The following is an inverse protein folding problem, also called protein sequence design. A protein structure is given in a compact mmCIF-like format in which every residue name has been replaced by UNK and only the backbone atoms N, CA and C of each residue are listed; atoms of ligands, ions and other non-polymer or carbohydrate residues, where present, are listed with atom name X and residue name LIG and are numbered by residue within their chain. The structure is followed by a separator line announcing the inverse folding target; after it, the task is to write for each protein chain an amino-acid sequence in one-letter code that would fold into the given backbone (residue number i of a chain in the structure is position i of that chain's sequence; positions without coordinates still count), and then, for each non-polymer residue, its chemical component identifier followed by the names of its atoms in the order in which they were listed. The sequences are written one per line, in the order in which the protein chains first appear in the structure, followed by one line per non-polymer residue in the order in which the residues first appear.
data_IF_007617809485
#
_entry.id   IF_007617809485
#
_cell.length_a   1.000
_cell.length_b   1.000
_cell.length_c   1.000
_cell.angle_alpha   90.00
_cell.angle_beta   90.00
_cell.angle_gamma   90.00
#
_symmetry.space_group_name_H-M   'P 1'
#
loop_
_entity.id
_entity.type
_entity.pdbx_description
1 polymer ?
#
# COMPACT_ATOMS: atom_id res chain seq x y z
N UNK A 1 -24.54 -14.05 -3.67
CA UNK A 1 -25.88 -14.37 -3.76
C UNK A 1 -26.33 -15.72 -4.03
N UNK A 2 -27.01 -16.27 -3.74
CA UNK A 2 -27.26 -17.84 -4.19
C UNK A 2 -28.61 -17.14 -5.38
N UNK A 3 -29.01 -18.28 -5.62
CA UNK A 3 -30.06 -18.73 -6.88
C UNK A 3 -31.49 -17.89 -5.88
N UNK A 4 -31.63 -17.91 -4.28
CA UNK A 4 -32.56 -17.88 -3.63
C UNK A 4 -32.46 -16.02 -3.29
N UNK A 5 -31.25 -15.04 -3.65
CA UNK A 5 -31.29 -13.67 -3.35
C UNK A 5 -30.55 -13.87 -2.04
N UNK A 6 -30.18 -15.54 -1.16
CA UNK A 6 -29.56 -15.00 0.05
C UNK A 6 -28.94 -14.46 0.28
N UNK A 7 -27.32 -14.00 1.12
CA UNK A 7 -26.44 -13.31 1.12
C UNK A 7 -25.35 -14.07 1.35
N UNK A 8 -24.58 -15.18 0.53
CA UNK A 8 -23.49 -16.12 0.64
C UNK A 8 -22.55 -15.87 1.32
N UNK A 9 -22.15 -14.55 1.93
CA UNK A 9 -21.06 -13.93 2.07
C UNK A 9 -21.58 -12.71 2.80
N UNK A 10 -21.45 -12.49 4.25
CA UNK A 10 -21.19 -11.53 4.80
C UNK A 10 -19.88 -10.75 4.84
N UNK A 11 -19.85 -9.52 4.32
CA UNK A 11 -18.62 -8.40 4.49
C UNK A 11 -18.54 -7.06 5.14
N UNK A 12 -17.88 -7.06 6.32
CA UNK A 12 -17.41 -6.23 6.78
C UNK A 12 -16.46 -5.25 6.94
N UNK A 13 -16.13 -4.24 7.00
CA UNK A 13 -14.90 -3.50 6.56
C UNK A 13 -14.75 -2.28 7.57
N UNK A 14 -13.52 -2.72 8.10
CA UNK A 14 -13.36 -2.00 9.09
C UNK A 14 -12.57 -0.12 8.72
N UNK A 15 -12.98 0.82 8.41
CA UNK A 15 -12.42 2.05 7.73
C UNK A 15 -11.57 2.71 8.87
N UNK A 16 -10.22 3.58 8.62
CA UNK A 16 -9.83 4.02 9.18
C UNK A 16 -10.53 5.78 9.05
N UNK A 17 -10.81 6.21 9.99
CA UNK A 17 -11.24 8.00 9.83
C UNK A 17 -10.39 8.95 9.62
N UNK A 18 -9.56 8.95 8.76
CA UNK A 18 -8.01 9.08 8.73
C UNK A 18 -8.15 10.71 8.40
N UNK A 19 -9.17 11.36 7.68
CA UNK A 19 -9.56 12.59 7.85
C UNK A 19 -9.41 13.55 9.04
N UNK A 20 -9.35 12.61 10.22
CA UNK A 20 -9.85 13.22 11.41
C UNK A 20 -7.99 13.35 11.76
N UNK A 21 -6.85 12.67 11.09
CA UNK A 21 -6.09 13.02 11.45
C UNK A 21 -5.07 13.94 11.62
N UNK A 22 -4.31 14.17 12.49
CA UNK A 22 -3.18 15.67 12.32
C UNK A 22 -2.21 15.50 12.03
N UNK A 23 -1.04 16.40 11.23
CA UNK A 23 0.23 16.26 10.25
C UNK A 23 0.95 16.43 11.95
N UNK A 24 1.67 16.38 12.02
CA UNK A 24 3.19 15.83 13.42
C UNK A 24 2.72 15.20 14.41
N UNK A 25 1.65 14.71 14.71
CA UNK A 25 1.14 13.78 15.52
C UNK A 25 0.64 12.32 14.83
N UNK A 26 -0.13 12.39 14.28
CA UNK A 26 -0.65 10.47 13.29
C UNK A 26 -0.02 10.67 12.44
N UNK A 27 0.60 11.11 11.56
CA UNK A 27 2.05 11.06 10.56
C UNK A 27 2.89 12.23 10.13
N UNK A 28 3.76 12.16 9.44
CA UNK A 28 4.50 13.14 8.89
C UNK A 28 4.40 13.30 7.23
N UNK A 29 4.96 12.84 6.71
CA UNK A 29 4.51 12.66 5.13
C UNK A 29 3.99 11.37 4.98
N UNK A 30 3.22 12.15 3.34
CA UNK A 30 2.02 11.44 2.91
C UNK A 30 2.07 10.83 1.20
N UNK A 31 3.25 11.72 0.95
CA UNK A 31 3.92 11.81 -0.64
C UNK A 31 4.48 9.93 -0.62
N UNK A 32 3.65 9.35 -2.36
CA UNK A 32 4.32 8.69 -2.51
C UNK A 32 4.29 8.70 -4.02
N UNK A 33 5.34 8.03 -4.67
CA UNK A 33 5.52 8.29 -6.10
C UNK A 33 4.83 7.56 -7.13
N UNK A 34 4.56 8.51 -7.55
CA UNK A 34 3.58 7.58 -9.10
C UNK A 34 4.33 7.60 -10.32
N UNK A 35 4.39 6.17 -10.84
CA UNK A 35 5.20 6.16 -12.22
C UNK A 35 4.78 6.94 -13.43
N UNK A 36 5.17 8.15 -13.80
CA UNK A 36 4.84 8.90 -14.90
C UNK A 36 4.77 7.72 -16.36
N UNK A 37 3.51 7.58 -17.22
CA UNK A 37 3.21 7.20 -18.27
C UNK A 37 3.57 7.00 -18.83
N UNK A 38 5.39 7.62 -19.44
CA UNK A 38 6.40 7.99 -20.45
C UNK A 38 7.13 6.76 -19.36
N UNK A 39 7.53 7.28 -18.61
CA UNK A 39 8.52 5.78 -17.95
C UNK A 39 7.91 4.36 -18.40
N UNK A 40 6.59 4.23 -17.69
CA UNK A 40 6.16 2.69 -18.09
C UNK A 40 6.02 2.76 -19.54
N UNK A 41 5.38 3.56 -20.61
CA UNK A 41 5.74 3.43 -22.16
C UNK A 41 7.20 2.68 -22.08
N UNK A 42 8.07 4.07 -21.83
CA UNK A 42 9.50 3.28 -22.17
C UNK A 42 9.75 1.94 -22.16
N UNK A 43 9.70 1.46 -20.69
CA UNK A 43 10.26 0.20 -20.58
C UNK A 43 8.87 -1.02 -21.30
N UNK A 44 8.09 -0.58 -21.20
CA UNK A 44 7.00 -1.90 -22.72
C UNK A 44 7.78 -1.30 -23.97
N UNK A 45 8.79 -0.16 -24.58
CA UNK A 45 8.85 -0.38 -25.83
C UNK A 45 10.16 -1.09 -26.07
N UNK A 46 11.35 -0.88 -24.43
CA UNK A 46 12.42 -1.57 -24.84
C UNK A 46 12.11 -3.34 -24.51
N UNK A 47 10.77 -3.43 -24.11
CA UNK A 47 10.08 -5.15 -23.72
C UNK A 47 10.24 -5.42 -24.98
N UNK A 48 9.61 -4.69 -25.89
CA UNK A 48 9.09 -5.14 -27.31
C UNK A 48 9.96 -5.35 -28.13
N UNK A 49 11.05 -4.39 -27.76
CA UNK A 49 12.57 -4.53 -28.79
C UNK A 49 13.21 -5.41 -28.68
N UNK A 50 13.28 -5.94 -27.57
CA UNK A 50 14.30 -7.04 -26.83
C UNK A 50 13.61 -8.53 -27.00
N UNK A 51 12.05 -8.06 -27.48
CA UNK A 51 11.31 -9.39 -26.83
C UNK A 51 11.06 -10.20 -25.68
N UNK A 52 11.41 -9.13 -24.80
CA UNK A 52 10.88 -9.34 -23.42
C UNK A 52 9.50 -9.84 -22.79
N UNK A 53 9.41 -10.92 -22.20
CA UNK A 53 7.88 -11.25 -21.36
C UNK A 53 7.83 -10.09 -20.37
N UNK A 54 6.77 -9.64 -20.17
CA UNK A 54 6.16 -8.83 -19.27
C UNK A 54 4.89 -9.47 -18.66
N UNK A 55 5.10 -9.10 -17.54
CA UNK A 55 4.01 -9.69 -15.97
C UNK A 55 3.60 -8.29 -15.57
N UNK A 56 2.27 -8.45 -15.00
CA UNK A 56 1.40 -7.52 -14.28
C UNK A 56 1.03 -8.10 -12.86
N UNK A 57 1.59 -7.32 -11.24
CA UNK A 57 1.26 -7.69 -10.83
C UNK A 57 -0.06 -7.10 -9.67
N UNK A 58 -1.16 -7.24 -9.45
CA UNK A 58 -1.92 -6.65 -8.75
C UNK A 58 -1.92 -7.24 -7.08
N UNK A 59 -1.15 -6.44 -5.89
CA UNK A 59 -0.48 -6.62 -4.97
C UNK A 59 -2.15 -6.72 -4.11
N UNK A 60 -2.74 -7.81 -3.36
CA UNK A 60 -3.90 -7.99 -2.76
C UNK A 60 -3.28 -7.21 -1.47
N UNK A 61 -4.26 -6.30 -0.85
CA UNK A 61 -4.41 -5.38 0.16
C UNK A 61 -3.27 -4.94 0.67
N UNK A 62 -2.53 -4.12 -0.22
CA UNK A 62 -1.42 -3.49 -0.22
C UNK A 62 -0.57 -2.66 1.00
N UNK A 63 -2.02 -1.74 1.44
CA UNK A 63 -1.77 -0.81 2.80
C UNK A 63 -1.63 -1.86 4.37
N UNK A 64 -2.43 -3.41 4.50
CA UNK A 64 -1.90 -4.00 5.16
C UNK A 64 -0.56 -4.89 5.49
N UNK A 65 0.38 -4.63 4.60
CA UNK A 65 1.64 -4.98 4.43
C UNK A 65 2.44 -4.10 4.50
N UNK A 66 2.34 -2.85 4.90
CA UNK A 66 2.93 -2.05 5.41
C UNK A 66 2.61 -1.65 7.05
N UNK A 67 3.98 -1.43 7.31
CA UNK A 67 3.76 -1.06 9.42
C UNK A 67 3.89 0.45 9.13
N UNK A 68 3.37 0.97 10.23
CA UNK A 68 3.34 2.59 10.44
C UNK A 68 3.77 2.82 11.30
N UNK A 69 4.63 3.93 11.37
CA UNK A 69 5.46 4.72 11.60
C UNK A 69 5.22 5.09 12.76
N UNK A 70 4.03 5.81 12.93
CA UNK A 70 2.96 6.41 14.33
C UNK A 70 2.10 5.79 14.30
N UNK A 71 1.87 5.71 16.20
CA UNK A 71 0.92 5.27 16.55
C UNK A 71 -0.76 5.83 16.68
N UNK A 72 -1.49 4.60 15.11
CA UNK A 72 -2.90 5.24 14.98
C UNK A 72 -3.56 4.64 15.91
N UNK A 73 -4.88 5.19 16.76
CA UNK A 73 -5.86 4.23 17.29
C UNK A 73 -7.35 4.75 16.80
N UNK A 74 -7.81 3.64 16.74
CA UNK A 74 -9.01 3.88 16.17
C UNK A 74 -10.09 3.45 17.89
N UNK A 75 -11.68 4.07 17.17
CA UNK A 75 -12.76 3.91 18.34
C UNK A 75 -12.78 2.46 17.85
N UNK A 76 -13.09 2.01 18.96
CA UNK A 76 -13.75 0.42 18.85
C UNK A 76 -15.18 0.57 17.75
N UNK A 77 -15.30 -0.13 16.47
CA UNK A 77 -16.66 0.05 15.97
C UNK A 77 -17.71 -0.70 16.74
N UNK A 78 -18.90 -0.07 16.23
CA UNK A 78 -20.38 -0.53 17.10
C UNK A 78 -20.74 -2.00 17.03
N UNK A 79 -20.79 -2.44 18.11
CA UNK A 79 -20.79 -3.60 18.11
C UNK A 79 -19.77 -4.88 18.68
N UNK A 80 -18.57 -4.15 18.49
CA UNK A 80 -17.49 -4.46 19.01
C UNK A 80 -16.94 -4.54 20.50
N UNK A 81 -17.34 -5.35 21.52
CA UNK A 81 -16.98 -5.44 23.11
C UNK A 81 -15.47 -5.18 23.42
N UNK A 82 -15.41 -3.87 24.03
CA UNK A 82 -14.03 -3.67 24.66
C UNK A 82 -14.35 -3.04 25.77
N UNK A 83 -13.15 -3.12 26.84
CA UNK A 83 -13.52 -2.63 28.09
C UNK A 83 -13.23 -0.83 28.01
N UNK A 84 -14.20 -0.48 29.17
CA UNK A 84 -14.31 1.26 29.36
C UNK A 84 -13.33 1.84 28.96
N UNK A 85 -13.24 2.64 28.25
CA UNK A 85 -11.53 3.58 28.09
C UNK A 85 -10.53 2.84 27.13
N UNK A 86 -11.28 1.97 26.81
CA UNK A 86 -9.79 1.22 26.09
C UNK A 86 -10.41 1.53 24.37
N UNK A 87 -8.96 2.07 23.61
CA UNK A 87 -9.19 1.92 22.13
C UNK A 87 -8.49 0.77 21.42
N UNK A 88 -8.56 1.02 20.03
CA UNK A 88 -7.96 -0.36 19.09
C UNK A 88 -6.54 0.66 18.69
N UNK A 89 -4.98 -0.25 18.68
CA UNK A 89 -4.08 0.45 18.14
C UNK A 89 -3.94 -0.40 16.64
N UNK A 90 -3.91 0.57 15.30
CA UNK A 90 -3.28 -0.08 14.51
C UNK A 90 -2.24 -0.63 14.43
N UNK A 91 -1.51 -2.28 14.14
CA UNK A 91 -0.47 -2.18 13.53
C UNK A 91 0.07 -2.17 12.46
N UNK A 92 -1.20 -1.78 11.16
CA UNK A 92 -0.68 -2.20 9.92
C UNK A 92 -1.13 -1.05 8.93
N UNK A 93 -0.72 -0.75 8.18
CA UNK A 93 -1.60 0.45 6.76
C UNK A 93 -2.89 0.20 6.66
N UNK A 94 -4.00 0.73 7.41
CA UNK A 94 -5.31 0.61 6.68
C UNK A 94 -5.55 1.49 5.40
N UNK A 95 -6.42 1.12 4.57
CA UNK A 95 -7.52 2.43 3.51
C UNK A 95 -7.78 3.13 4.64
N UNK A 96 -8.25 4.58 3.84
CA UNK A 96 -8.25 6.09 4.52
C UNK A 96 -7.37 6.58 5.64
N UNK A 97 -6.06 5.91 5.98
CA UNK A 97 -5.21 7.02 6.41
C UNK A 97 -4.43 7.82 5.70
N UNK A 98 -4.35 8.50 6.14
CA UNK A 98 -3.38 9.66 4.98
C UNK A 98 -2.17 9.26 4.51
N UNK A 99 -1.20 8.63 5.59
CA UNK A 99 -0.03 7.79 5.29
C UNK A 99 0.37 6.59 4.33
N UNK A 100 -1.33 6.11 4.33
CA UNK A 100 -0.65 4.47 3.96
C UNK A 100 -0.36 4.35 2.28
N UNK A 101 -0.33 5.50 1.27
CA UNK A 101 0.15 5.09 0.06
C UNK A 101 1.73 5.57 0.48
N UNK A 102 2.64 6.29 1.39
CA UNK A 102 3.83 6.37 1.38
C UNK A 102 4.56 5.65 2.26
N UNK A 103 3.64 4.67 3.33
CA UNK A 103 4.28 3.14 4.07
C UNK A 103 4.47 2.18 3.07
N UNK A 104 3.45 2.05 2.46
CA UNK A 104 3.53 1.59 1.48
C UNK A 104 4.46 1.54 0.10
N UNK A 105 4.68 2.69 -0.04
CA UNK A 105 5.67 2.46 -1.07
C UNK A 105 6.97 2.35 -0.29
N UNK A 106 7.67 2.68 1.16
CA UNK A 106 8.36 2.43 1.87
C UNK A 106 8.82 0.90 1.94
N UNK A 107 7.90 0.38 2.09
CA UNK A 107 7.39 -1.20 2.35
C UNK A 107 8.28 -1.88 1.46
N UNK A 108 7.49 -0.88 -0.05
CA UNK A 108 7.96 -2.06 -1.84
C UNK A 108 9.01 -1.76 -1.71
N UNK A 109 10.00 -0.54 -1.62
CA UNK A 109 11.05 -0.18 -1.79
C UNK A 109 12.45 -1.27 -1.17
N UNK A 110 11.96 -1.31 0.17
CA UNK A 110 12.75 -2.02 1.30
C UNK A 110 12.71 -3.46 0.55
N UNK A 111 11.65 -3.89 0.31
CA UNK A 111 11.47 -5.90 -0.28
C UNK A 111 12.18 -5.69 -1.58
N UNK A 112 11.69 -4.87 -2.70
CA UNK A 112 12.65 -4.68 -3.77
C UNK A 112 14.26 -4.84 -3.51
N UNK A 113 14.65 -3.70 -2.94
CA UNK A 113 16.24 -3.83 -2.81
C UNK A 113 16.42 -4.44 -1.87
N UNK A 114 15.86 -5.70 -0.72
CA UNK A 114 16.35 -7.21 -0.64
C UNK A 114 16.97 -7.67 -1.43
N UNK A 115 15.50 -8.05 -2.53
CA UNK A 115 15.70 -9.06 -3.65
C UNK A 115 16.54 -8.51 -4.55
N UNK A 116 17.18 -7.70 -4.70
CA UNK A 116 18.46 -6.56 -5.26
C UNK A 116 18.13 -5.40 -6.68
N UNK A 117 17.06 -5.02 -6.24
CA UNK A 117 16.41 -3.98 -7.20
C UNK A 117 17.05 -3.09 -6.79
N UNK A 118 17.47 -1.96 -7.75
CA UNK A 118 17.86 -0.45 -7.43
C UNK A 118 16.95 0.31 -8.40
N UNK A 119 16.48 1.34 -7.01
CA UNK A 119 15.44 2.18 -7.76
C UNK A 119 16.56 3.50 -8.68
N UNK A 120 15.86 4.02 -10.26
CA UNK A 120 16.64 4.49 -10.79
C UNK A 120 16.14 6.12 -9.71
N UNK A 121 17.13 7.37 -10.04
CA UNK A 121 17.41 8.40 -9.25
C UNK A 121 16.53 9.46 -9.58
N UNK A 122 16.17 9.25 -11.23
CA UNK A 122 15.12 9.95 -11.65
C UNK A 122 13.76 9.83 -11.39
N UNK A 123 13.75 8.62 -11.94
CA UNK A 123 12.05 7.72 -11.71
C UNK A 123 12.50 6.95 -10.23
N UNK A 124 11.73 7.78 -9.34
CA UNK A 124 11.47 6.58 -7.96
C UNK A 124 10.59 5.87 -7.79
N UNK A 125 9.86 5.18 -8.73
CA UNK A 125 9.29 4.23 -8.70
C UNK A 125 9.64 2.83 -9.83
N UNK A 126 10.93 3.06 -10.52
CA UNK A 126 11.10 2.47 -11.88
C UNK A 126 12.40 1.77 -10.93
N UNK A 127 12.56 0.39 -11.36
CA UNK A 127 13.69 -0.60 -10.73
C UNK A 127 13.96 -1.56 -12.05
N UNK A 128 15.47 -1.49 -11.20
CA UNK A 128 16.23 -2.67 -12.33
C UNK A 128 17.31 -3.31 -11.30
N UNK A 129 17.22 -4.44 -12.15
CA UNK A 129 18.36 -5.49 -11.52
C UNK A 129 18.77 -5.99 -12.91
N UNK A 130 19.96 -6.36 -13.10
CA UNK A 130 20.39 -6.94 -14.03
C UNK A 130 21.98 -7.70 -13.07
N UNK A 131 22.06 -9.25 -13.95
CA UNK A 131 23.74 -9.29 -13.96
C UNK A 131 24.82 -8.01 -14.34
N UNK A 132 25.79 -7.46 -13.91
CA UNK A 132 27.21 -6.84 -14.52
C UNK A 132 27.68 -8.17 -15.41
N UNK A 133 27.30 -8.33 -16.54
CA UNK A 133 27.87 -8.67 -17.60
C UNK A 133 27.96 -7.94 -18.53
#
# INVERSE_FOLDING_TARGET
MDTNLIPTKYKARLVAQGFTQRKGIDYMEIFAPVAPIQSIRGVLAIAAMQDWEVDSIDVKQAYLNSSLHHDVYLKPPIGMKVLPGKVLKLMKGLYSLKQSGCEWNIELDTQLRKIGFHCMSSTPCLYSRGTDD
#
